data_IF_709818459799
#
_entry.id   IF_709818459799
#
_cell.length_a   1.000
_cell.length_b   1.000
_cell.length_c   1.000
_cell.angle_alpha   90.00
_cell.angle_beta   90.00
_cell.angle_gamma   90.00
#
_symmetry.space_group_name_H-M   'P 1'
#
loop_
_entity.id
_entity.type
_entity.pdbx_description
1 polymer ?
#
# COMPACT_ATOMS: atom_id res chain seq x y z
N UNK A 1 -12.42 -11.06 22.72
CA UNK A 1 -12.43 -9.72 22.18
C UNK A 1 -10.83 -9.30 22.01
N UNK A 2 -9.91 -9.94 23.02
CA UNK A 2 -8.68 -9.19 22.28
C UNK A 2 -7.72 -9.96 21.01
N UNK A 3 -8.25 -11.27 21.51
CA UNK A 3 -7.85 -11.83 19.99
C UNK A 3 -8.13 -11.31 18.05
N UNK A 4 -9.19 -10.77 18.43
CA UNK A 4 -9.83 -10.40 17.19
C UNK A 4 -8.91 -9.24 16.85
N UNK A 5 -8.92 -8.07 17.82
CA UNK A 5 -7.34 -7.34 17.42
C UNK A 5 -6.50 -7.42 17.03
N UNK A 6 -5.72 -8.06 17.80
CA UNK A 6 -4.68 -8.83 17.23
C UNK A 6 -4.78 -9.30 15.98
N UNK A 7 -5.51 -9.95 15.35
CA UNK A 7 -5.56 -10.54 13.91
C UNK A 7 -5.93 -9.76 13.47
N UNK A 8 -6.52 -8.46 13.56
CA UNK A 8 -6.75 -7.41 12.55
C UNK A 8 -5.29 -6.57 12.32
N UNK A 9 -4.78 -6.54 13.19
CA UNK A 9 -3.17 -6.10 13.23
C UNK A 9 -2.24 -6.80 12.20
N UNK A 10 -2.21 -7.82 12.74
CA UNK A 10 -1.54 -9.18 11.51
C UNK A 10 -1.87 -8.89 10.30
N UNK A 11 -3.23 -9.00 10.16
CA UNK A 11 -3.68 -9.13 8.55
C UNK A 11 -2.97 -7.80 8.34
N UNK A 12 -3.20 -6.49 8.44
CA UNK A 12 -3.00 -5.19 8.35
C UNK A 12 -1.38 -5.75 8.19
N UNK A 13 -0.58 -5.76 8.66
CA UNK A 13 0.83 -6.24 8.37
C UNK A 13 1.21 -7.04 7.07
N UNK A 14 0.54 -8.20 7.03
CA UNK A 14 0.83 -8.71 6.14
C UNK A 14 0.70 -8.39 5.04
N UNK A 15 -0.72 -7.82 4.91
CA UNK A 15 -1.23 -7.23 3.44
C UNK A 15 0.04 -6.03 3.16
N UNK A 16 0.50 -5.25 4.10
CA UNK A 16 1.25 -4.20 3.65
C UNK A 16 2.16 -5.02 3.33
N UNK A 17 2.89 -5.97 3.45
CA UNK A 17 4.28 -6.55 3.27
C UNK A 17 4.05 -7.20 1.57
N UNK A 18 2.93 -8.02 1.54
CA UNK A 18 2.41 -8.40 0.64
C UNK A 18 2.48 -7.51 -0.87
N UNK A 19 1.82 -6.28 -0.75
CA UNK A 19 1.63 -5.34 -1.48
C UNK A 19 3.18 -4.68 -2.14
N UNK A 20 3.86 -4.33 -0.69
CA UNK A 20 5.60 -4.32 -1.11
C UNK A 20 6.29 -4.74 -1.88
N UNK A 21 6.11 -6.01 -1.65
CA UNK A 21 6.57 -6.94 -2.67
C UNK A 21 6.14 -7.04 -3.92
N UNK A 22 4.90 -7.08 -4.58
CA UNK A 22 4.24 -6.84 -5.15
C UNK A 22 4.84 -6.00 -6.20
N UNK A 23 4.76 -4.66 -5.92
CA UNK A 23 5.20 -3.38 -6.03
C UNK A 23 6.92 -3.27 -6.37
N UNK A 24 7.85 -4.20 -5.61
CA UNK A 24 9.07 -4.05 -6.25
C UNK A 24 8.93 -4.96 -7.53
N UNK A 25 8.03 -6.24 -7.63
CA UNK A 25 8.03 -6.52 -9.12
C UNK A 25 7.79 -6.01 -10.00
N UNK A 26 6.74 -5.31 -9.61
CA UNK A 26 6.02 -4.29 -10.59
C UNK A 26 7.45 -2.93 -11.34
N UNK A 27 7.77 -2.65 -10.37
CA UNK A 27 8.54 -2.06 -10.59
C UNK A 27 9.73 -2.33 -11.39
N UNK A 28 10.40 -3.62 -11.16
CA UNK A 28 11.78 -3.89 -11.57
C UNK A 28 11.13 -4.22 -13.33
N UNK A 29 9.73 -5.05 -13.13
CA UNK A 29 8.93 -5.49 -14.89
C UNK A 29 8.82 -3.81 -15.24
N UNK A 30 8.73 -2.65 -14.73
CA UNK A 30 8.43 -1.61 -15.54
C UNK A 30 9.75 -0.88 -16.11
N UNK A 31 10.65 -1.06 -15.12
CA UNK A 31 11.82 -0.60 -15.81
C UNK A 31 12.12 -1.71 -16.80
N UNK A 32 12.01 -2.61 -16.69
CA UNK A 32 12.06 -3.94 -17.85
C UNK A 32 11.26 -3.53 -19.13
N UNK A 33 10.31 -3.35 -19.18
CA UNK A 33 9.30 -2.74 -20.31
C UNK A 33 9.92 -1.80 -20.86
N UNK A 34 10.16 -0.82 -20.04
CA UNK A 34 10.43 0.66 -20.62
C UNK A 34 11.59 0.61 -21.54
N UNK A 35 12.47 -0.29 -21.34
CA UNK A 35 13.94 -0.27 -21.58
C UNK A 35 14.00 -1.58 -22.82
N UNK A 36 13.20 -2.01 -22.87
CA UNK A 36 12.70 -3.33 -24.07
C UNK A 36 11.53 -3.82 -23.83
N UNK A 37 10.57 -3.75 -24.98
CA UNK A 37 8.95 -4.18 -24.68
C UNK A 37 9.16 -5.04 -25.58
N UNK A 38 9.42 -6.47 -24.39
CA UNK A 38 8.61 -7.74 -24.71
C UNK A 38 7.86 -8.60 -23.89
N UNK A 39 7.33 -9.27 -24.91
CA UNK A 39 5.72 -9.71 -24.37
C UNK A 39 5.82 -10.46 -22.96
N UNK A 40 6.96 -10.91 -22.53
CA UNK A 40 7.36 -11.82 -21.34
C UNK A 40 7.09 -10.96 -20.26
N UNK A 41 8.12 -9.91 -20.20
CA UNK A 41 7.98 -8.69 -19.11
C UNK A 41 6.33 -7.96 -19.32
N UNK A 42 5.98 -8.03 -20.33
CA UNK A 42 4.44 -7.11 -20.50
C UNK A 42 3.45 -7.85 -19.37
N UNK A 43 3.27 -9.24 -19.84
CA UNK A 43 2.77 -9.90 -18.89
C UNK A 43 2.58 -10.19 -17.32
N UNK A 44 4.45 -10.19 -17.07
CA UNK A 44 4.42 -10.53 -15.63
C UNK A 44 3.79 -8.86 -15.29
N UNK A 45 4.00 -7.72 -15.78
CA UNK A 45 4.27 -6.42 -15.11
C UNK A 45 2.71 -6.17 -14.95
N UNK A 46 1.41 -6.26 -16.02
CA UNK A 46 0.43 -6.15 -16.04
C UNK A 46 -0.64 -6.67 -15.08
N UNK A 47 -0.05 -8.10 -14.66
CA UNK A 47 -0.36 -9.06 -13.74
C UNK A 47 0.08 -8.62 -12.55
N UNK A 48 1.00 -7.77 -12.45
CA UNK A 48 1.39 -7.58 -10.97
C UNK A 48 0.82 -6.26 -10.71
N UNK A 49 0.51 -5.61 -11.77
CA UNK A 49 -0.44 -4.19 -11.89
C UNK A 49 -1.67 -4.22 -11.37
N UNK A 50 -2.47 -5.65 -11.73
CA UNK A 50 -3.56 -6.12 -11.10
C UNK A 50 -3.48 -6.44 -9.73
N UNK A 51 -2.66 -6.74 -8.94
CA UNK A 51 -2.47 -7.31 -7.72
C UNK A 51 -2.33 -6.66 -6.93
N UNK A 52 -1.23 -5.25 -7.40
CA UNK A 52 -1.45 -4.17 -6.66
C UNK A 52 -2.31 -3.35 -6.50
N UNK A 53 -3.44 -3.18 -7.43
CA UNK A 53 -5.15 -2.49 -7.29
C UNK A 53 -5.48 -3.43 -6.44
N UNK A 54 -5.71 -4.65 -6.47
CA UNK A 54 -6.49 -5.06 -5.57
C UNK A 54 -5.74 -4.99 -3.68
N UNK A 55 -4.67 -5.18 -3.67
CA UNK A 55 -3.99 -5.32 -2.17
C UNK A 55 -3.75 -4.41 -1.76
N UNK A 56 -4.02 -2.64 -2.37
CA UNK A 56 -3.71 -1.07 -2.13
C UNK A 56 -5.00 -0.91 -1.90
N UNK A 57 -6.27 -1.57 -2.52
CA UNK A 57 -7.24 -0.93 -2.03
C UNK A 57 -7.75 -2.00 -0.83
N UNK A 58 -7.21 -2.96 -0.85
CA UNK A 58 -7.46 -3.58 0.84
C UNK A 58 -6.66 -2.99 2.05
N UNK A 59 -5.28 -2.46 1.58
CA UNK A 59 -4.21 -2.00 2.83
C UNK A 59 -5.56 -0.61 3.03
N UNK A 60 -5.97 0.38 1.88
CA UNK A 60 -6.46 1.25 2.11
C UNK A 60 -7.70 1.57 2.89
N UNK A 61 -8.99 0.10 2.52
CA UNK A 61 -9.87 -0.08 3.54
C UNK A 61 -9.79 -0.29 4.84
N UNK A 62 -8.41 -1.09 5.01
CA UNK A 62 -8.05 -1.37 6.48
C UNK A 62 -6.81 -0.87 7.36
N UNK A 63 -6.48 0.19 6.55
CA UNK A 63 -5.88 1.43 7.17
C UNK A 63 -6.50 2.81 7.32
N UNK A 64 -7.38 2.83 6.71
CA UNK A 64 -8.65 4.22 6.52
C UNK A 64 -8.58 5.28 7.47
N UNK A 65 -9.30 4.38 8.82
CA UNK A 65 -9.55 4.93 9.98
C UNK A 65 -8.05 6.09 10.48
N UNK A 66 -6.86 5.40 10.49
CA UNK A 66 -5.66 5.48 10.92
C UNK A 66 -5.09 7.03 9.75
N UNK A 67 -5.38 6.33 8.48
CA UNK A 67 -4.86 7.96 7.59
C UNK A 67 -5.56 9.27 7.74
N UNK A 68 -7.22 8.90 8.36
CA UNK A 68 -7.76 10.39 8.40
C UNK A 68 -7.33 10.73 9.81
N UNK A 69 -7.04 9.93 10.62
CA UNK A 69 -6.43 10.46 12.28
C UNK A 69 -4.93 11.27 11.80
N UNK A 70 -4.28 10.59 11.17
CA UNK A 70 -2.89 11.08 10.73
C UNK A 70 -2.97 12.32 10.23
N UNK A 71 -3.59 12.70 8.63
CA UNK A 71 -3.89 13.26 8.39
C UNK A 71 -5.11 14.42 9.32
N UNK A 72 -5.64 14.74 10.01
CA UNK A 72 -6.20 15.42 10.45
C UNK A 72 -5.24 16.24 11.70
N UNK A 73 -4.51 15.00 12.37
CA UNK A 73 -2.95 15.94 13.05
C UNK A 73 -2.71 16.90 12.17
N UNK A 74 -2.01 16.17 10.80
CA UNK A 74 -1.03 16.79 9.92
C UNK A 74 -2.02 18.62 9.73
N UNK A 75 -2.74 18.23 9.33
CA UNK A 75 -3.79 19.61 8.87
C UNK A 75 -4.54 20.31 10.16
N UNK A 76 -4.50 19.96 10.88
CA UNK A 76 -4.45 20.47 12.83
C UNK A 76 -3.13 21.31 13.18
N UNK A 77 -2.85 22.52 12.26
CA UNK A 77 -2.31 23.69 12.05
C UNK A 77 -2.34 24.11 13.69
N UNK A 78 -1.05 23.88 13.77
CA UNK A 78 -0.38 25.30 14.87
C UNK A 78 -1.14 26.04 16.20
N UNK A 79 -2.20 25.80 16.01
CA UNK A 79 -2.81 26.47 17.33
C UNK A 79 -2.83 26.01 18.79
N UNK A 80 -1.73 27.07 19.16
CA UNK A 80 -1.48 26.94 21.01
C UNK A 80 0.31 26.93 20.73
N UNK A 81 1.15 28.01 20.70
CA UNK A 81 1.93 28.76 21.44
C UNK A 81 1.41 30.02 21.49
N UNK A 82 0.84 30.46 22.60
CA UNK A 82 0.84 31.90 22.70
C UNK A 82 2.37 31.58 24.05
N UNK A 83 3.26 32.55 23.50
CA UNK A 83 4.21 33.12 24.33
C UNK A 83 4.52 34.46 23.58
#
# INVERSE_FOLDING_TARGET
>A
MKNKKRLVVKIRGIVSILLGIVFLVASITGIKLFLSPKGKATTLHTAAGFLIMALATIHLILNYKMLISELKILFRKGDKHHV
#
